data_IF_879995917709
#
_entry.id   IF_879995917709
#
_cell.length_a   1.000
_cell.length_b   1.000
_cell.length_c   1.000
_cell.angle_alpha   90.00
_cell.angle_beta   90.00
_cell.angle_gamma   90.00
#
_symmetry.space_group_name_H-M   'P 1'
#
loop_
_entity.id
_entity.type
_entity.pdbx_description
1 polymer ?
#
# COMPACT_ATOMS: atom_id res chain seq x y z
N UNK A 1 -2.24 37.66 -46.49
CA UNK A 1 -1.61 36.45 -45.37
C UNK A 1 -1.74 35.05 -46.72
N UNK A 2 -1.17 34.57 -47.51
CA UNK A 2 -2.01 33.53 -48.65
C UNK A 2 -1.99 32.57 -47.87
N UNK A 3 -3.17 31.68 -48.44
CA UNK A 3 -3.67 30.05 -48.04
C UNK A 3 -2.90 29.06 -48.56
N UNK A 4 -1.21 29.89 -48.37
CA UNK A 4 -0.44 28.60 -48.66
C UNK A 4 0.71 28.02 -47.39
N UNK A 5 0.04 28.10 -46.51
CA UNK A 5 0.87 27.69 -44.98
C UNK A 5 -0.18 26.95 -44.21
N UNK A 6 -1.34 26.62 -44.80
CA UNK A 6 -2.12 25.52 -43.95
C UNK A 6 -1.67 24.13 -44.20
N UNK A 7 -0.80 23.50 -45.17
CA UNK A 7 -0.51 21.95 -45.19
C UNK A 7 1.15 22.32 -44.21
N UNK A 8 1.65 23.19 -44.06
CA UNK A 8 2.95 23.26 -43.49
C UNK A 8 2.51 23.77 -41.70
N UNK A 9 1.01 24.24 -41.35
CA UNK A 9 1.52 24.14 -39.90
C UNK A 9 0.73 22.76 -39.63
N UNK A 10 -0.02 22.30 -40.22
CA UNK A 10 -0.82 20.71 -40.33
C UNK A 10 0.51 19.67 -39.65
N UNK A 11 1.29 19.43 -40.71
CA UNK A 11 2.36 18.74 -40.99
C UNK A 11 3.11 19.18 -39.45
N UNK A 12 3.71 20.53 -38.83
CA UNK A 12 4.05 20.96 -38.15
C UNK A 12 3.41 20.46 -36.71
N UNK A 13 2.33 20.27 -36.76
CA UNK A 13 1.29 20.08 -35.60
C UNK A 13 1.13 18.42 -35.77
N UNK A 14 1.16 17.48 -36.22
CA UNK A 14 1.00 16.24 -36.15
C UNK A 14 2.15 15.76 -35.90
N UNK A 15 3.63 16.34 -36.35
CA UNK A 15 4.85 16.41 -35.89
C UNK A 15 5.23 16.16 -34.18
N UNK A 16 4.86 17.29 -34.03
CA UNK A 16 4.37 17.51 -32.68
C UNK A 16 3.68 17.44 -31.68
N UNK A 17 2.37 16.60 -31.98
CA UNK A 17 1.71 15.67 -31.49
C UNK A 17 2.27 14.38 -31.42
N UNK A 18 2.85 14.15 -32.37
CA UNK A 18 3.45 12.47 -32.46
C UNK A 18 4.71 12.44 -31.54
N UNK A 19 5.65 13.75 -31.48
CA UNK A 19 6.60 14.27 -30.96
C UNK A 19 6.17 13.86 -29.36
N UNK A 20 5.14 14.78 -28.67
CA UNK A 20 4.57 14.69 -27.25
C UNK A 20 3.94 13.47 -26.75
N UNK A 21 3.77 12.75 -27.97
CA UNK A 21 3.01 10.85 -27.69
C UNK A 21 4.48 10.13 -27.26
N UNK A 22 5.37 10.61 -28.43
CA UNK A 22 6.68 10.06 -27.48
C UNK A 22 7.52 9.92 -26.59
N UNK A 23 7.31 11.43 -26.25
CA UNK A 23 7.57 11.58 -25.09
C UNK A 23 7.05 11.46 -23.92
N UNK A 24 5.51 11.40 -23.53
CA UNK A 24 4.42 11.14 -22.67
C UNK A 24 4.54 9.24 -22.88
N UNK A 25 4.86 8.45 -24.05
CA UNK A 25 4.85 7.08 -23.54
C UNK A 25 6.10 6.55 -23.42
N UNK A 26 7.54 7.51 -23.44
CA UNK A 26 8.60 6.64 -22.94
C UNK A 26 8.63 7.70 -21.56
N UNK A 27 7.84 8.45 -20.97
CA UNK A 27 7.85 9.13 -19.47
C UNK A 27 7.25 8.68 -18.71
N UNK A 28 6.37 7.92 -18.97
CA UNK A 28 5.80 7.23 -17.67
C UNK A 28 6.16 5.84 -16.94
N UNK A 29 7.47 6.07 -15.72
CA UNK A 29 7.60 4.77 -14.79
C UNK A 29 5.96 4.36 -14.41
N UNK A 30 6.46 3.09 -14.47
CA UNK A 30 5.22 2.36 -14.34
C UNK A 30 5.92 2.33 -12.63
N UNK A 31 5.25 2.87 -11.39
CA UNK A 31 5.47 2.95 -10.40
C UNK A 31 5.53 2.04 -9.31
N UNK A 32 6.50 1.30 -9.28
CA UNK A 32 7.00 0.27 -8.48
C UNK A 32 7.41 0.41 -7.38
N UNK A 33 7.04 0.32 -5.79
CA UNK A 33 7.49 0.61 -4.23
C UNK A 33 7.58 -0.51 -3.82
N UNK A 34 8.61 -1.32 -2.79
CA UNK A 34 8.73 -1.72 -1.67
C UNK A 34 8.32 -1.17 -1.15
N UNK A 35 6.89 -2.24 -0.02
CA UNK A 35 6.31 -1.94 1.61
C UNK A 35 6.25 -3.53 1.86
N UNK A 36 5.78 -3.09 2.65
CA UNK A 36 5.01 -4.13 3.99
C UNK A 36 3.76 -4.07 4.07
N UNK A 37 2.55 -4.93 4.06
CA UNK A 37 1.29 -4.31 4.06
C UNK A 37 1.06 -4.91 5.77
N UNK A 38 0.25 -4.07 6.42
CA UNK A 38 0.08 -4.36 7.93
C UNK A 38 -1.95 -4.28 7.97
N UNK A 39 -2.09 -5.15 7.93
CA UNK A 39 -4.21 -5.38 7.99
C UNK A 39 -4.30 -4.98 9.51
N UNK A 40 -5.53 -4.17 10.15
CA UNK A 40 -5.89 -3.35 10.83
C UNK A 40 -6.67 -4.13 11.65
N UNK A 41 -7.48 -5.38 10.97
CA UNK A 41 -8.18 -6.59 12.11
C UNK A 41 -7.48 -7.58 12.49
N UNK A 42 -6.41 -7.90 11.89
CA UNK A 42 -5.26 -8.93 12.74
C UNK A 42 -4.15 -8.82 13.84
N UNK A 43 -3.87 -6.89 12.96
CA UNK A 43 -2.74 -6.54 13.91
C UNK A 43 -1.59 -6.72 13.36
N UNK A 44 -1.39 -7.58 12.13
CA UNK A 44 0.12 -8.17 12.05
C UNK A 44 0.14 -7.57 10.60
N UNK A 45 1.78 -7.96 10.07
CA UNK A 45 1.83 -8.31 8.60
C UNK A 45 1.68 -9.12 7.68
N UNK A 46 1.00 -8.62 6.59
CA UNK A 46 0.72 -9.50 5.74
C UNK A 46 2.43 -10.42 5.29
N UNK A 47 2.26 -11.73 5.04
CA UNK A 47 3.11 -12.78 4.54
C UNK A 47 2.92 -13.48 3.60
N UNK A 48 3.35 -14.03 2.74
CA UNK A 48 3.77 -14.96 1.86
C UNK A 48 4.75 -15.84 1.58
N UNK A 49 4.20 -17.48 2.38
CA UNK A 49 5.42 -18.37 2.45
C UNK A 49 5.64 -19.37 1.53
N UNK A 50 6.30 -20.01 1.32
CA UNK A 50 7.28 -21.01 -0.31
C UNK A 50 6.33 -21.51 -0.69
N UNK A 51 5.10 -22.12 0.68
CA UNK A 51 3.66 -23.15 -0.14
C UNK A 51 2.80 -22.13 -1.07
N UNK A 52 3.16 -20.28 -0.93
CA UNK A 52 1.99 -20.18 -1.47
C UNK A 52 0.82 -20.05 -0.39
N UNK A 53 0.86 -19.85 1.07
CA UNK A 53 0.12 -19.50 1.87
C UNK A 53 0.47 -17.84 2.06
N UNK A 54 -0.61 -16.88 1.98
CA UNK A 54 -0.84 -15.77 1.87
C UNK A 54 -1.75 -15.86 4.02
N UNK A 55 -1.09 -15.22 4.74
CA UNK A 55 -1.10 -14.72 6.21
C UNK A 55 -0.85 -13.64 6.48
N UNK A 56 -1.91 -12.74 7.45
CA UNK A 56 -1.47 -11.15 8.65
C UNK A 56 -1.33 -11.88 9.94
N UNK A 57 -0.51 -13.02 10.40
CA UNK A 57 -0.17 -13.01 11.87
C UNK A 57 1.25 -13.09 12.55
N UNK A 58 0.97 -13.46 13.32
CA UNK A 58 2.32 -12.56 14.37
C UNK A 58 3.22 -13.90 14.94
N UNK A 59 4.00 -14.73 14.31
CA UNK A 59 4.85 -15.86 13.97
C UNK A 59 5.90 -15.28 13.69
N UNK A 60 7.21 -15.99 14.55
CA UNK A 60 8.17 -15.94 14.84
C UNK A 60 8.71 -16.64 12.73
N UNK A 61 8.61 -15.96 11.88
CA UNK A 61 9.16 -15.89 10.22
C UNK A 61 10.04 -14.80 10.36
N UNK A 62 11.00 -14.76 9.37
CA UNK A 62 11.94 -14.11 8.77
C UNK A 62 11.29 -12.88 8.22
N UNK A 63 11.30 -12.07 8.41
CA UNK A 63 10.42 -10.64 8.11
C UNK A 63 10.80 -10.43 6.55
N UNK A 64 11.61 -10.96 5.93
CA UNK A 64 11.67 -10.87 4.29
C UNK A 64 10.34 -11.69 3.88
N UNK A 65 9.97 -12.46 4.63
CA UNK A 65 8.60 -13.57 3.82
C UNK A 65 7.08 -12.23 3.84
N UNK A 66 7.63 -10.78 4.31
CA UNK A 66 6.48 -10.04 4.16
C UNK A 66 6.96 -8.58 3.35
N UNK A 67 7.88 -8.71 2.74
CA UNK A 67 8.51 -7.80 1.82
C UNK A 67 7.64 -8.09 0.49
N UNK A 68 7.07 -6.77 0.13
CA UNK A 68 6.12 -6.68 -1.01
C UNK A 68 6.36 -5.95 -2.19
N UNK A 69 6.18 -5.91 -3.37
CA UNK A 69 6.80 -5.22 -4.15
C UNK A 69 5.34 -4.96 -5.04
N UNK A 70 4.36 -3.50 -4.99
CA UNK A 70 3.20 -3.25 -5.56
C UNK A 70 4.07 -2.51 -7.11
N UNK A 71 3.27 -2.69 -8.11
CA UNK A 71 3.69 -2.60 -9.18
C UNK A 71 2.35 -1.87 -9.78
N UNK A 72 2.37 -0.65 -10.63
CA UNK A 72 1.55 0.01 -11.26
C UNK A 72 1.54 -0.41 -12.66
N UNK A 73 0.56 -1.03 -13.38
CA UNK A 73 0.96 -1.55 -14.50
C UNK A 73 0.93 -0.40 -15.84
N UNK A 74 -0.10 0.39 -15.43
CA UNK A 74 -0.54 1.90 -16.72
C UNK A 74 -1.03 2.85 -16.10
N UNK A 75 -1.27 3.58 -16.35
CA UNK A 75 -2.56 4.79 -15.75
C UNK A 75 -4.17 4.03 -15.87
N UNK A 76 -4.00 2.80 -15.93
CA UNK A 76 -5.25 2.26 -15.62
C UNK A 76 -5.32 2.51 -14.31
N UNK A 77 -5.00 2.29 -12.96
CA UNK A 77 -4.52 2.52 -11.35
C UNK A 77 -4.80 1.11 -11.06
N UNK A 78 -4.87 -0.23 -12.34
CA UNK A 78 -4.35 -1.34 -11.66
C UNK A 78 -2.95 -1.39 -11.21
N UNK A 79 -2.91 -2.25 -10.15
CA UNK A 79 -1.55 -2.34 -9.66
C UNK A 79 -1.64 -4.49 -9.11
N UNK A 80 -0.17 -4.84 -9.15
CA UNK A 80 -0.26 -5.70 -8.72
C UNK A 80 0.79 -6.09 -7.42
N UNK A 81 0.73 -7.18 -6.80
CA UNK A 81 1.43 -7.36 -5.27
C UNK A 81 2.19 -8.31 -5.50
N UNK A 82 3.59 -8.56 -5.38
CA UNK A 82 4.43 -9.69 -5.86
C UNK A 82 5.30 -9.49 -4.00
N UNK A 83 5.14 -10.83 -3.88
CA UNK A 83 6.16 -11.14 -2.69
C UNK A 83 7.48 -11.39 -2.98
N UNK A 84 8.35 -10.81 -2.81
CA UNK A 84 9.72 -10.71 -2.90
C UNK A 84 10.62 -12.56 -2.65
N UNK A 85 9.84 -12.57 -1.38
CA UNK A 85 10.84 -13.41 -0.94
C UNK A 85 10.68 -14.90 -1.58
N UNK A 86 9.05 -15.57 -1.72
CA UNK A 86 9.09 -16.89 -2.25
C UNK A 86 8.72 -16.49 -3.43
N UNK A 87 8.86 -15.60 -4.37
CA UNK A 87 8.41 -15.06 -5.55
C UNK A 87 7.27 -15.69 -6.50
N UNK A 88 6.49 -14.98 -5.83
CA UNK A 88 4.58 -15.19 -5.81
C UNK A 88 3.79 -13.86 -5.84
N UNK A 89 2.89 -13.80 -6.72
CA UNK A 89 1.78 -12.47 -7.02
C UNK A 89 1.22 -13.18 -5.88
N UNK A 90 0.34 -12.06 -5.10
CA UNK A 90 -1.00 -12.14 -4.61
C UNK A 90 -1.94 -12.31 -5.62
N UNK A 91 -3.23 -13.26 -5.40
CA UNK A 91 -4.23 -13.57 -6.48
C UNK A 91 -5.36 -13.93 -5.41
N UNK A 92 -6.48 -13.61 -6.08
CA UNK A 92 -7.40 -14.63 -5.88
C UNK A 92 -7.29 -15.72 -6.42
N UNK A 93 -8.10 -16.87 -5.66
CA UNK A 93 -8.64 -17.96 -6.35
C UNK A 93 -9.71 -18.40 -6.97
N UNK A 94 -9.80 -19.07 -8.04
CA UNK A 94 -11.75 -19.37 -7.96
C UNK A 94 -12.65 -19.64 -7.15
N UNK A 95 -11.79 -20.28 -5.33
CA UNK A 95 -12.41 -19.78 -4.20
C UNK A 95 -12.65 -18.59 -4.05
N UNK A 96 -12.12 -17.22 -4.22
CA UNK A 96 -11.77 -16.36 -3.89
C UNK A 96 -10.86 -16.24 -2.46
N UNK A 97 -10.49 -16.94 -2.40
CA UNK A 97 -9.30 -16.75 -1.29
C UNK A 97 -8.19 -16.29 -2.28
N UNK A 98 -7.50 -14.96 -1.04
CA UNK A 98 -6.22 -15.01 -1.55
C UNK A 98 -5.35 -15.69 -1.05
N UNK A 99 -4.15 -16.14 -2.06
CA UNK A 99 -3.54 -16.89 -2.21
C UNK A 99 -1.61 -16.24 -2.93
N UNK A 100 -0.93 -17.21 -2.81
CA UNK A 100 0.21 -16.41 -3.36
C UNK A 100 0.32 -17.50 -4.74
N UNK A 101 0.51 -17.50 -5.94
CA UNK A 101 1.09 -18.04 -7.27
C UNK A 101 2.29 -17.57 -7.77
N UNK A 102 3.11 -18.04 -8.02
CA UNK A 102 3.91 -18.83 -9.03
C UNK A 102 4.16 -18.36 -10.33
N UNK A 103 2.38 -17.96 -10.68
CA UNK A 103 2.53 -17.38 -11.98
C UNK A 103 1.86 -16.64 -12.13
N UNK A 104 1.64 -15.68 -12.56
CA UNK A 104 0.56 -14.53 -12.84
C UNK A 104 -0.61 -14.89 -13.76
N UNK A 105 -1.33 -14.51 -13.07
CA UNK A 105 -2.91 -15.31 -13.60
C UNK A 105 -3.68 -13.86 -14.38
N UNK A 106 -3.29 -13.16 -14.69
CA UNK A 106 -3.80 -12.26 -15.23
C UNK A 106 -4.73 -11.35 -13.98
N UNK A 107 -5.99 -10.99 -14.42
CA UNK A 107 -7.06 -10.11 -13.72
C UNK A 107 -7.17 -10.51 -11.86
N UNK A 108 -6.88 -12.32 -11.92
CA UNK A 108 -6.92 -12.66 -10.83
C UNK A 108 -6.04 -12.01 -9.57
N UNK A 109 -4.84 -11.64 -10.44
CA UNK A 109 -3.82 -11.04 -9.66
C UNK A 109 -3.76 -9.67 -9.45
N UNK A 110 -4.93 -8.75 -10.17
CA UNK A 110 -4.45 -7.52 -10.41
C UNK A 110 -5.75 -6.59 -9.18
N UNK A 111 -5.18 -5.66 -8.73
CA UNK A 111 -6.00 -4.74 -7.56
C UNK A 111 -6.25 -3.72 -8.12
N UNK A 112 -6.97 -2.89 -7.50
CA UNK A 112 -7.33 -1.39 -7.56
C UNK A 112 -7.00 -1.04 -6.15
N UNK A 113 -6.14 -0.26 -5.81
CA UNK A 113 -5.77 0.52 -4.31
C UNK A 113 -7.08 2.15 -4.25
N UNK A 114 -7.84 1.97 -3.30
CA UNK A 114 -8.75 2.45 -2.78
C UNK A 114 -8.15 3.32 -1.57
N UNK A 115 -7.87 4.61 -1.22
CA UNK A 115 -8.16 5.34 -0.01
C UNK A 115 -9.36 5.65 0.85
N UNK A 116 -10.02 5.17 1.60
CA UNK A 116 -10.94 5.14 2.79
C UNK A 116 -11.01 6.32 3.69
N UNK A 117 -12.12 7.06 3.73
CA UNK A 117 -12.33 8.14 4.31
C UNK A 117 -11.16 8.34 5.30
N UNK A 118 -11.23 7.21 6.75
CA UNK A 118 -10.45 7.24 7.54
C UNK A 118 -8.88 7.01 7.59
N UNK A 119 -8.28 6.77 6.69
CA UNK A 119 -7.11 7.00 6.04
C UNK A 119 -6.07 5.93 5.50
N UNK A 120 -6.71 4.70 5.68
CA UNK A 120 -6.98 3.24 5.31
C UNK A 120 -6.98 3.03 3.88
N UNK A 121 -5.95 2.34 3.69
CA UNK A 121 -5.86 1.77 1.84
C UNK A 121 -6.80 0.25 2.06
N UNK A 122 -7.61 0.16 1.24
CA UNK A 122 -7.92 -1.20 0.47
C UNK A 122 -7.67 -2.05 -0.87
N UNK A 123 -7.19 -3.11 -1.10
CA UNK A 123 -7.29 -3.39 -1.76
C UNK A 123 -8.37 -4.35 -2.75
N UNK A 124 -9.05 -3.97 -3.44
CA UNK A 124 -10.26 -4.39 -4.38
C UNK A 124 -9.77 -5.63 -5.98
N UNK A 125 -10.66 -6.51 -5.83
CA UNK A 125 -9.88 -6.81 -7.18
C UNK A 125 -11.02 -6.47 -8.53
N UNK A 126 -10.16 -6.44 -9.28
CA UNK A 126 -10.50 -5.57 -10.76
C UNK A 126 -11.69 -6.63 -11.25
N UNK A 127 -11.39 -7.68 -10.86
CA UNK A 127 -12.71 -8.98 -11.50
C UNK A 127 -14.22 -8.47 -10.95
N UNK A 128 -13.71 -8.63 -9.90
CA UNK A 128 -15.24 -8.57 -9.30
C UNK A 128 -15.06 -7.54 -7.67
N UNK A 129 -16.23 -6.76 -7.79
CA UNK A 129 -15.52 -5.14 -7.11
C UNK A 129 -16.18 -5.10 -5.59
N UNK A 130 -17.02 -6.42 -5.47
CA UNK A 130 -17.62 -6.77 -4.37
C UNK A 130 -15.97 -7.81 -3.23
N UNK A 131 -15.60 -7.89 -4.28
CA UNK A 131 -14.46 -8.64 -3.58
C UNK A 131 -12.96 -7.44 -3.28
N UNK A 132 -12.44 -8.20 -1.99
CA UNK A 132 -11.55 -7.37 -0.79
C UNK A 132 -10.70 -8.23 -0.58
N UNK A 133 -9.05 -7.70 -0.68
CA UNK A 133 -8.27 -8.50 -0.25
C UNK A 133 -8.56 -8.12 1.55
N UNK A 134 -8.40 -9.16 2.17
CA UNK A 134 -8.64 -9.18 4.00
C UNK A 134 -8.30 -10.20 4.58
N UNK A 135 -8.20 -9.88 6.19
CA UNK A 135 -7.54 -11.15 6.96
C UNK A 135 -8.55 -11.13 7.75
N UNK A 136 -9.08 -12.41 8.68
CA UNK A 136 -9.94 -12.25 9.88
C UNK A 136 -8.87 -11.94 11.36
N UNK A 137 -9.43 -11.30 12.21
CA UNK A 137 -8.56 -10.99 13.73
C UNK A 137 -6.93 -12.23 13.63
N UNK A 138 -7.60 -13.60 13.12
CA UNK A 138 -6.36 -14.75 13.48
C UNK A 138 -5.40 -14.38 12.16
N UNK A 139 -5.21 -13.74 11.46
CA UNK A 139 -4.87 -13.66 10.03
C UNK A 139 -4.89 -14.33 9.49
N UNK A 140 -5.97 -15.15 8.87
CA UNK A 140 -6.56 -15.60 7.88
C UNK A 140 -7.16 -14.96 7.03
N UNK A 141 -7.30 -15.39 5.56
CA UNK A 141 -7.65 -14.57 4.20
C UNK A 141 -9.43 -14.86 4.61
N UNK A 142 -9.98 -13.67 4.39
CA UNK A 142 -10.93 -13.99 3.85
C UNK A 142 -11.76 -15.23 3.07
N UNK A 143 -12.55 -15.47 2.95
CA UNK A 143 -13.43 -16.34 1.85
C UNK A 143 -14.97 -16.02 1.70
N UNK A 144 -14.91 -16.01 0.39
CA UNK A 144 -16.61 -15.75 -0.03
C UNK A 144 -16.79 -14.45 -0.50
N UNK A 145 -17.87 -14.30 -0.69
CA UNK A 145 -18.92 -12.79 -1.05
C UNK A 145 -18.88 -11.80 0.33
N UNK A 146 -19.13 -12.41 1.33
CA UNK A 146 -19.99 -11.89 2.35
C UNK A 146 -18.63 -10.83 2.81
N UNK A 147 -19.13 -9.31 2.79
CA UNK A 147 -18.52 -8.06 3.65
C UNK A 147 -18.26 -8.99 5.09
N UNK A 148 -17.01 -8.52 5.30
CA UNK A 148 -16.97 -9.12 6.90
C UNK A 148 -17.79 -8.07 8.17
N UNK A 149 -18.08 -8.46 8.98
CA UNK A 149 -18.37 -7.93 10.32
C UNK A 149 -17.92 -6.97 10.56
N UNK A 150 -16.50 -7.19 10.58
CA UNK A 150 -15.76 -5.73 10.92
C UNK A 150 -15.52 -5.47 9.48
N UNK A 151 -15.19 -4.07 9.21
CA UNK A 151 -14.94 -3.45 8.30
C UNK A 151 -13.53 -3.37 8.03
N UNK A 152 -13.06 -3.17 9.75
CA UNK A 152 -11.39 -2.97 9.73
C UNK A 152 -10.64 -4.30 8.97
N UNK A 153 -11.20 -5.41 8.78
CA UNK A 153 -10.78 -6.56 8.70
C UNK A 153 -10.15 -6.28 6.39
N UNK A 154 -10.43 -5.46 6.22
CA UNK A 154 -10.30 -4.96 4.74
C UNK A 154 -9.31 -3.56 4.83
N UNK A 155 -8.96 -3.45 5.73
CA UNK A 155 -7.93 -1.91 5.75
C UNK A 155 -6.72 -2.18 6.09
N UNK A 156 -5.57 -1.74 5.30
CA UNK A 156 -4.24 -2.03 5.13
C UNK A 156 -3.66 -0.46 4.79
N UNK A 157 -2.52 -0.41 6.05
CA UNK A 157 -1.86 0.21 5.91
C UNK A 157 -0.18 -0.27 5.51
N UNK A 158 0.29 0.74 4.41
CA UNK A 158 1.61 0.70 3.78
C UNK A 158 2.78 1.17 4.67
N UNK A 159 3.59 0.02 4.84
CA UNK A 159 5.07 0.51 5.41
C UNK A 159 6.01 0.82 4.60
N UNK A 160 6.58 1.31 4.79
CA UNK A 160 8.01 1.47 3.30
C UNK A 160 8.85 -0.07 4.10
N UNK A 161 9.15 -0.75 2.99
CA UNK A 161 10.58 -1.96 3.86
C UNK A 161 11.66 -1.13 4.89
N UNK A 162 12.11 -0.55 4.45
CA UNK A 162 13.26 0.53 4.73
C UNK A 162 12.94 1.51 6.36
N UNK A 163 11.72 1.28 6.47
CA UNK A 163 11.01 2.16 7.71
C UNK A 163 11.17 1.52 8.71
N UNK A 164 11.77 1.32 9.52
CA UNK A 164 11.99 0.87 11.14
C UNK A 164 11.88 1.88 12.46
N UNK A 165 10.54 1.36 12.47
CA UNK A 165 9.77 2.13 13.82
C UNK A 165 10.93 3.03 14.96
N UNK A 166 11.98 1.67 15.31
CA UNK A 166 12.57 1.64 16.39
C UNK A 166 13.53 2.85 15.80
N UNK A 167 14.30 3.00 14.46
CA UNK A 167 15.31 3.63 14.14
C UNK A 167 14.64 5.24 14.08
N UNK A 168 13.28 5.18 13.56
CA UNK A 168 12.28 6.55 13.37
C UNK A 168 12.55 7.25 14.95
N UNK A 169 11.76 6.71 15.78
CA UNK A 169 11.79 6.89 17.48
C UNK A 169 13.11 7.67 17.90
N UNK A 170 13.83 6.78 17.25
CA UNK A 170 15.13 6.91 17.58
C UNK A 170 16.07 8.22 17.18
N UNK A 171 15.70 8.65 15.91
CA UNK A 171 16.03 9.83 15.38
C UNK A 171 15.12 11.01 15.83
N UNK A 172 13.64 10.88 15.78
CA UNK A 172 12.91 11.49 16.31
C UNK A 172 13.45 12.40 17.46
N UNK A 173 13.70 11.33 18.77
CA UNK A 173 14.28 11.01 20.01
C UNK A 173 15.33 11.82 20.46
N UNK A 174 16.29 12.03 19.15
CA UNK A 174 17.93 12.51 19.22
C UNK A 174 17.74 14.04 18.74
N UNK A 175 17.27 14.70 18.26
CA UNK A 175 16.88 16.17 17.87
C UNK A 175 17.60 16.81 16.68
N UNK A 176 18.29 15.88 16.00
CA UNK A 176 19.26 15.48 15.03
C UNK A 176 18.26 16.05 13.55
N UNK A 177 17.20 16.32 13.31
CA UNK A 177 15.81 16.29 12.81
C UNK A 177 16.24 17.41 11.57
N UNK A 178 16.67 17.55 10.34
CA UNK A 178 16.12 18.79 9.35
C UNK A 178 14.97 18.28 8.57
N UNK A 179 14.14 19.41 8.88
CA UNK A 179 12.93 19.10 8.40
C UNK A 179 12.75 18.85 6.56
N UNK A 180 14.14 19.71 5.89
CA UNK A 180 13.88 20.29 5.07
C UNK A 180 14.78 18.89 3.84
N UNK A 181 14.80 17.68 4.50
CA UNK A 181 15.34 16.77 3.84
C UNK A 181 14.56 14.91 3.47
N UNK A 182 13.32 15.41 4.70
CA UNK A 182 12.49 14.22 4.77
C UNK A 182 11.47 14.05 3.53
N UNK A 183 11.60 13.31 2.38
CA UNK A 183 11.00 13.35 1.19
C UNK A 183 8.77 12.89 1.34
N UNK A 184 8.89 12.34 2.91
CA UNK A 184 7.55 11.89 3.15
C UNK A 184 7.29 13.17 3.23
N UNK A 185 7.58 13.99 4.37
CA UNK A 185 7.01 15.33 4.77
C UNK A 185 6.60 16.55 4.35
N UNK A 186 7.90 16.10 3.04
CA UNK A 186 7.71 17.73 1.52
C UNK A 186 6.13 17.51 1.07
N UNK A 187 5.83 16.10 1.06
CA UNK A 187 4.12 16.39 0.28
C UNK A 187 2.93 16.26 1.59
N UNK A 188 3.30 16.20 2.60
CA UNK A 188 2.37 16.97 3.79
C UNK A 188 2.31 18.41 3.62
N UNK A 189 3.39 18.95 3.43
CA UNK A 189 3.77 20.33 3.30
C UNK A 189 2.96 21.35 2.37
N UNK A 190 2.79 20.51 1.49
CA UNK A 190 1.79 21.55 0.24
C UNK A 190 0.49 21.20 0.39
N UNK A 191 0.10 20.56 1.08
CA UNK A 191 -1.49 20.82 0.86
C UNK A 191 -2.17 21.64 2.37
N UNK A 192 -1.16 21.98 3.39
CA UNK A 192 -1.47 22.85 4.40
C UNK A 192 -1.39 24.51 4.46
N UNK A 193 -2.24 24.44 4.05
CA UNK A 193 -2.37 26.53 3.96
C UNK A 193 -3.48 26.83 5.07
N UNK A 194 -3.13 26.95 6.69
CA UNK A 194 -4.34 28.03 7.09
C UNK A 194 -5.22 27.65 7.83
N UNK A 195 -6.03 27.91 9.47
CA UNK A 195 -5.07 28.54 10.26
C UNK A 195 -5.18 27.96 11.48
N UNK A 196 -4.56 28.94 12.46
CA UNK A 196 -4.23 28.37 14.28
C UNK A 196 -5.02 28.99 14.71
N UNK A 197 -5.93 27.48 15.32
CA UNK A 197 -6.56 27.34 16.36
C UNK A 197 -5.94 26.83 17.91
N UNK A 198 -5.90 27.42 18.82
CA UNK A 198 -5.72 27.52 20.22
C UNK A 198 -6.61 26.53 20.31
N UNK A 199 -5.79 25.23 20.69
CA UNK A 199 -6.63 24.02 21.71
C UNK A 199 -5.21 23.88 22.84
N UNK A 200 -5.97 23.91 23.89
CA UNK A 200 -5.22 23.24 24.75
C UNK A 200 -5.22 21.66 25.58
N UNK A 201 -4.05 21.04 25.82
CA UNK A 201 -3.17 20.02 25.65
C UNK A 201 -4.49 18.98 26.74
N UNK A 202 -5.15 17.72 26.98
CA UNK A 202 -5.15 17.36 27.98
C UNK A 202 -4.45 16.23 28.62
N UNK A 203 -4.54 16.78 29.82
CA UNK A 203 -3.94 15.61 30.89
C UNK A 203 -4.23 14.03 30.69
N UNK A 204 -2.95 13.34 30.27
CA UNK A 204 -3.36 11.99 30.32
C UNK A 204 -3.30 11.45 31.78
N UNK A 205 -4.47 10.74 32.23
CA UNK A 205 -4.09 9.93 33.90
C UNK A 205 -3.59 8.47 33.29
N UNK A 206 -2.51 8.63 34.16
CA UNK A 206 -2.02 7.00 34.05
C UNK A 206 -2.19 6.21 35.11
N UNK A 207 -3.25 5.36 34.09
CA UNK A 207 -3.89 3.93 35.43
C UNK A 207 -2.37 2.73 35.26
N UNK A 208 -1.67 2.58 36.31
CA UNK A 208 -0.82 1.83 36.84
C UNK A 208 -1.66 0.56 36.85
N UNK A 209 -1.51 -0.50 36.30
CA UNK A 209 -1.75 -2.19 36.59
C UNK A 209 -0.45 -2.91 36.77
N UNK A 210 -0.42 -3.09 38.26
CA UNK A 210 0.38 -3.89 39.05
C UNK A 210 -0.04 -5.30 38.74
N UNK A 211 1.49 -6.04 37.75
CA UNK A 211 0.67 -7.47 37.48
C UNK A 211 1.34 -7.91 38.93
N UNK A 212 0.49 -8.79 39.61
CA UNK A 212 1.70 -9.91 40.66
C UNK A 212 1.62 -10.83 40.33
N UNK A 213 3.05 -10.91 40.36
CA UNK A 213 3.71 -12.49 40.38
C UNK A 213 3.23 -13.30 41.32
N UNK A 214 2.53 -15.03 40.63
CA UNK A 214 2.17 -15.85 41.41
C UNK A 214 3.52 -16.94 41.57
N UNK A 215 3.89 -16.98 42.16
CA UNK A 215 5.27 -18.20 42.56
C UNK A 215 4.35 -19.76 43.00
N UNK A 216 4.70 -20.67 42.28
CA UNK A 216 4.25 -21.85 42.66
C UNK A 216 5.83 -22.90 42.79
N UNK A 217 5.72 -24.20 43.33
CA UNK A 217 6.85 -24.35 44.68
C UNK A 217 7.94 -25.53 43.91
#
# INVERSE_FOLDING_TARGET
>A
LTLSTLPSLLAVSAKLLCLLMVVICGAVPSMVRSVRLYNDCSGSQVRVDLRGRVLADDVDIPDRFSNLTIRSLDFSVKLTIFAEESKRFLCFNQKWKLVGSKRFRGEMCQFYENMVQNGYNRFRSVVDETRFMGFNRRGKPLRGTATPHNPKCLNFIKLDQKFDILSHNMRMASGTYNESTDPVLRRVAYGKKRSPERRTAPRIRHKNHHRKFVNYP
#
